data_IF_000871195522
#
_entry.id   IF_000871195522
#
_cell.length_a   1.000
_cell.length_b   1.000
_cell.length_c   1.000
_cell.angle_alpha   90.00
_cell.angle_beta   90.00
_cell.angle_gamma   90.00
#
_symmetry.space_group_name_H-M   'P 1'
#
loop_
_entity.id
_entity.type
_entity.pdbx_description
1 polymer ?
#
# COMPACT_ATOMS: atom_id res chain seq x y z
N UNK A 1 64.75 -51.44 15.16
CA UNK A 1 64.71 -52.85 14.65
C UNK A 1 65.59 -53.16 13.93
N UNK A 2 65.60 -54.42 13.71
CA UNK A 2 66.45 -54.96 12.59
C UNK A 2 66.48 -56.30 12.55
N UNK A 3 66.50 -56.58 11.46
CA UNK A 3 66.10 -57.82 10.80
C UNK A 3 67.09 -58.74 11.09
N UNK A 4 67.45 -60.24 11.64
CA UNK A 4 68.45 -60.88 11.28
C UNK A 4 68.28 -62.05 10.39
N UNK A 5 67.22 -62.52 10.99
CA UNK A 5 67.24 -64.19 10.21
C UNK A 5 65.57 -64.33 9.67
N UNK A 6 65.27 -65.13 8.88
CA UNK A 6 64.47 -65.36 8.73
C UNK A 6 64.31 -67.03 8.39
N UNK A 7 63.39 -67.90 8.66
CA UNK A 7 63.19 -69.23 7.98
C UNK A 7 61.64 -69.25 7.92
N UNK A 8 61.49 -69.78 6.28
CA UNK A 8 60.34 -69.72 6.07
C UNK A 8 59.85 -71.59 5.89
N UNK A 9 58.95 -72.50 6.83
CA UNK A 9 58.45 -73.62 6.35
C UNK A 9 57.86 -73.85 5.15
N UNK A 10 56.76 -73.07 5.19
CA UNK A 10 55.97 -73.09 3.66
C UNK A 10 54.79 -72.26 3.42
N UNK A 11 55.01 -70.87 2.74
CA UNK A 11 54.69 -69.64 2.06
C UNK A 11 54.24 -69.62 1.12
N UNK A 12 53.22 -69.97 0.45
CA UNK A 12 53.17 -70.22 -1.05
C UNK A 12 53.66 -70.99 -2.02
N UNK A 13 54.74 -70.50 -2.80
CA UNK A 13 55.72 -71.24 -3.16
C UNK A 13 56.92 -71.37 -2.81
N UNK A 14 57.19 -70.77 -1.47
CA UNK A 14 58.62 -70.84 -0.70
C UNK A 14 58.22 -71.92 0.13
N UNK A 15 59.20 -72.85 0.17
CA UNK A 15 59.82 -73.80 0.96
C UNK A 15 60.89 -73.90 1.29
N UNK A 16 60.98 -74.71 2.64
CA UNK A 16 62.53 -74.94 3.85
C UNK A 16 63.44 -73.84 3.16
N UNK A 17 63.05 -72.16 3.26
CA UNK A 17 63.82 -71.68 2.33
C UNK A 17 64.45 -70.70 4.04
N UNK A 18 65.96 -70.60 4.57
CA UNK A 18 66.36 -69.84 5.48
C UNK A 18 67.42 -69.21 4.64
N UNK A 19 67.40 -67.61 5.57
CA UNK A 19 67.46 -66.77 4.59
C UNK A 19 68.20 -65.77 6.11
N UNK A 20 69.63 -65.38 5.58
CA UNK A 20 70.27 -64.93 7.13
C UNK A 20 69.93 -63.04 6.13
N UNK A 21 69.40 -61.96 6.94
CA UNK A 21 69.36 -60.76 6.37
C UNK A 21 70.33 -60.00 6.79
N UNK A 22 71.11 -60.10 8.22
CA UNK A 22 72.16 -59.33 8.72
C UNK A 22 73.15 -60.09 9.01
N UNK A 23 74.65 -59.46 8.64
CA UNK A 23 75.69 -59.85 8.72
C UNK A 23 76.36 -59.92 10.26
N UNK A 24 76.54 -60.96 10.62
CA UNK A 24 77.44 -61.09 12.26
C UNK A 24 78.20 -59.95 11.85
N UNK A 25 78.07 -58.40 13.35
CA UNK A 25 79.19 -57.99 13.39
C UNK A 25 79.17 -56.63 13.08
N UNK A 26 78.70 -56.29 11.59
CA UNK A 26 78.16 -54.88 11.43
C UNK A 26 76.73 -54.03 11.53
N UNK A 27 76.75 -53.57 11.88
CA UNK A 27 75.69 -52.55 12.41
C UNK A 27 75.27 -51.66 11.10
N UNK A 28 74.21 -52.05 10.33
CA UNK A 28 73.71 -51.29 9.19
C UNK A 28 74.09 -52.16 8.22
N UNK A 29 73.00 -52.02 7.11
CA UNK A 29 73.24 -52.77 5.76
C UNK A 29 72.23 -52.78 4.76
N UNK A 30 72.19 -52.89 3.38
CA UNK A 30 70.89 -52.96 2.13
C UNK A 30 70.90 -54.25 2.22
N UNK A 31 69.53 -54.87 2.50
CA UNK A 31 69.50 -56.08 1.92
C UNK A 31 69.08 -55.99 0.82
N UNK A 32 70.04 -57.08 -0.44
CA UNK A 32 69.22 -56.84 -1.83
C UNK A 32 68.69 -58.44 -2.03
N UNK A 33 67.29 -58.58 -2.35
CA UNK A 33 66.62 -59.85 -3.02
C UNK A 33 66.66 -59.89 -3.95
N UNK A 34 67.78 -60.15 -5.02
CA UNK A 34 67.80 -60.59 -6.26
C UNK A 34 67.25 -61.77 -6.96
N UNK A 35 66.62 -61.83 -8.18
CA UNK A 35 66.22 -62.75 -8.92
C UNK A 35 65.25 -62.83 -10.08
N UNK A 36 65.11 -63.93 -10.20
CA UNK A 36 64.35 -63.55 -11.94
C UNK A 36 62.55 -63.05 -11.39
N UNK A 37 62.03 -62.60 -12.00
CA UNK A 37 60.37 -62.36 -11.83
C UNK A 37 59.78 -64.03 -11.22
N UNK A 38 58.78 -64.02 -10.28
CA UNK A 38 58.35 -65.25 -9.74
C UNK A 38 59.02 -65.62 -8.53
N UNK A 39 60.34 -65.39 -8.83
CA UNK A 39 61.24 -66.04 -8.21
C UNK A 39 60.68 -66.07 -6.41
N UNK A 40 59.61 -65.49 -6.02
CA UNK A 40 59.14 -65.21 -4.38
C UNK A 40 59.76 -64.16 -3.60
N UNK A 41 60.62 -62.99 -4.03
CA UNK A 41 60.87 -62.04 -3.64
C UNK A 41 59.43 -60.98 -3.64
N UNK A 42 58.53 -60.82 -4.05
CA UNK A 42 56.97 -60.03 -3.07
C UNK A 42 56.69 -60.94 -2.17
N UNK A 43 56.55 -62.38 -2.04
CA UNK A 43 56.53 -63.57 -1.38
C UNK A 43 56.81 -63.58 0.12
N UNK A 44 58.63 -62.93 -0.17
CA UNK A 44 58.98 -63.05 1.20
C UNK A 44 58.99 -61.83 1.90
N UNK A 45 58.60 -60.72 1.14
CA UNK A 45 57.56 -60.07 1.58
C UNK A 45 56.26 -59.72 2.42
N UNK A 46 55.32 -60.42 1.52
CA UNK A 46 54.47 -60.82 2.37
C UNK A 46 54.54 -61.94 3.74
N UNK A 47 55.59 -62.69 3.61
CA UNK A 47 55.83 -63.34 5.01
C UNK A 47 56.37 -62.35 5.93
N UNK A 48 57.20 -61.52 5.60
CA UNK A 48 57.91 -60.54 7.34
C UNK A 48 57.11 -60.18 7.15
N UNK A 49 55.92 -59.60 6.25
CA UNK A 49 54.72 -58.52 7.04
C UNK A 49 53.73 -59.26 8.15
N UNK A 50 53.44 -60.85 7.53
CA UNK A 50 53.10 -61.85 8.03
C UNK A 50 53.34 -62.23 9.67
N UNK A 51 54.47 -62.14 9.66
CA UNK A 51 55.15 -62.52 11.22
C UNK A 51 55.05 -61.40 12.07
N UNK A 52 55.56 -60.29 11.51
CA UNK A 52 55.45 -59.03 12.37
C UNK A 52 53.69 -58.90 12.65
N UNK A 53 53.03 -58.57 12.37
CA UNK A 53 51.68 -58.20 12.40
C UNK A 53 50.71 -59.19 12.32
N UNK A 54 50.92 -60.74 12.21
CA UNK A 54 49.92 -62.05 11.70
C UNK A 54 49.42 -61.96 10.46
N UNK A 55 49.22 -62.98 9.88
CA UNK A 55 48.72 -64.11 8.99
C UNK A 55 47.67 -63.61 8.47
N UNK A 56 46.64 -63.50 7.43
CA UNK A 56 45.80 -63.23 7.14
C UNK A 56 44.57 -64.41 7.14
N UNK A 57 43.19 -64.06 8.09
CA UNK A 57 42.27 -65.35 8.53
C UNK A 57 42.05 -65.89 6.91
N UNK A 58 41.66 -67.17 6.70
CA UNK A 58 41.11 -68.14 5.67
C UNK A 58 39.72 -66.57 5.22
N UNK A 59 39.80 -66.41 4.19
CA UNK A 59 38.78 -65.48 3.55
C UNK A 59 38.55 -64.00 2.96
N UNK A 60 40.01 -63.48 4.16
CA UNK A 60 40.04 -61.81 4.06
C UNK A 60 40.66 -61.64 2.82
N UNK A 61 40.80 -60.38 2.62
CA UNK A 61 40.39 -59.71 1.13
C UNK A 61 42.38 -59.81 0.70
N UNK A 62 43.32 -59.47 1.52
CA UNK A 62 44.24 -60.09 1.32
C UNK A 62 44.71 -61.90 1.34
N UNK A 63 45.17 -62.44 -0.16
CA UNK A 63 44.97 -63.58 -0.35
C UNK A 63 45.80 -64.73 1.20
N UNK A 64 45.57 -65.88 1.46
CA UNK A 64 46.60 -66.68 1.93
C UNK A 64 47.14 -67.09 1.41
N UNK A 65 48.27 -66.93 1.40
CA UNK A 65 49.51 -67.77 0.69
C UNK A 65 49.80 -69.51 1.04
N UNK A 66 48.87 -70.06 1.29
CA UNK A 66 48.91 -71.32 1.91
C UNK A 66 49.78 -72.25 0.60
N UNK A 67 51.00 -73.43 1.10
CA UNK A 67 51.60 -73.34 0.84
C UNK A 67 51.48 -74.90 -0.77
N UNK A 68 51.63 -74.60 -1.80
CA UNK A 68 51.09 -75.08 -2.65
C UNK A 68 50.95 -76.61 -3.18
N UNK A 69 51.99 -77.41 -2.36
CA UNK A 69 52.34 -79.10 -2.22
C UNK A 69 52.11 -79.39 -1.12
N UNK A 70 51.61 -78.65 -0.23
CA UNK A 70 51.61 -78.98 1.40
C UNK A 70 52.52 -78.76 2.23
N UNK A 71 53.00 -78.76 3.45
CA UNK A 71 53.92 -78.48 4.44
C UNK A 71 53.45 -77.57 5.28
N UNK A 72 54.58 -77.54 6.08
CA UNK A 72 53.71 -76.85 8.02
C UNK A 72 53.89 -75.11 7.23
N UNK A 73 52.68 -74.91 7.40
CA UNK A 73 52.56 -72.93 7.19
C UNK A 73 53.15 -72.15 8.00
N UNK A 74 54.19 -71.10 7.76
CA UNK A 74 54.64 -70.47 8.46
C UNK A 74 55.81 -70.82 8.19
N UNK A 75 56.52 -69.88 9.66
CA UNK A 75 57.57 -69.87 10.10
C UNK A 75 58.16 -69.50 11.15
N UNK A 76 59.57 -69.10 11.19
CA UNK A 76 60.15 -68.19 12.32
C UNK A 76 61.36 -67.31 11.99
N UNK A 77 61.26 -65.99 12.63
CA UNK A 77 61.61 -64.64 12.18
C UNK A 77 62.79 -64.32 13.72
N UNK A 78 63.85 -64.02 13.68
CA UNK A 78 64.60 -63.11 14.45
C UNK A 78 64.70 -62.07 14.48
N UNK A 79 64.86 -61.35 15.01
CA UNK A 79 64.43 -59.28 14.99
C UNK A 79 65.32 -58.89 16.32
N UNK A 80 66.22 -57.79 16.08
CA UNK A 80 66.91 -57.61 17.03
C UNK A 80 66.17 -55.57 17.63
N UNK A 81 66.03 -55.21 18.47
CA UNK A 81 65.64 -54.24 19.04
C UNK A 81 66.44 -53.24 19.17
N UNK A 82 65.82 -51.53 19.57
CA UNK A 82 67.13 -50.96 19.15
C UNK A 82 67.57 -50.69 20.35
N UNK A 83 67.66 -52.00 21.78
CA UNK A 83 68.14 -52.10 22.76
C UNK A 83 69.03 -53.56 22.76
N UNK A 84 69.42 -53.65 21.29
CA UNK A 84 69.73 -54.87 20.99
C UNK A 84 69.45 -56.33 21.72
N UNK A 85 68.51 -56.41 21.99
CA UNK A 85 67.30 -57.49 22.66
C UNK A 85 67.18 -58.28 21.48
N UNK A 86 67.06 -59.75 21.66
CA UNK A 86 66.98 -60.49 20.84
C UNK A 86 65.57 -60.74 20.68
N UNK A 87 64.71 -60.91 19.42
CA UNK A 87 63.01 -60.98 19.57
C UNK A 87 62.72 -62.74 18.48
N UNK A 88 62.46 -63.75 19.11
CA UNK A 88 62.21 -64.81 18.50
C UNK A 88 60.59 -64.77 18.06
N UNK A 89 60.21 -64.65 17.16
CA UNK A 89 58.20 -64.68 16.31
C UNK A 89 58.56 -66.27 15.54
N UNK A 90 57.70 -67.32 16.25
CA UNK A 90 57.33 -68.48 15.45
C UNK A 90 55.74 -68.49 15.01
N UNK A 91 55.29 -68.85 13.91
CA UNK A 91 54.16 -68.66 13.39
C UNK A 91 53.87 -70.10 13.00
N UNK A 92 53.47 -70.99 13.36
CA UNK A 92 53.16 -72.18 12.98
C UNK A 92 51.91 -73.12 12.71
N UNK A 93 51.10 -73.24 11.87
CA UNK A 93 49.86 -74.14 11.61
C UNK A 93 50.24 -75.28 11.76
N UNK A 94 49.39 -75.66 13.40
CA UNK A 94 49.17 -77.30 13.50
C UNK A 94 47.89 -76.92 13.98
N UNK A 95 47.51 -78.56 12.98
CA UNK A 95 45.87 -78.69 13.87
C UNK A 95 44.72 -77.86 13.15
N UNK A 96 45.03 -76.93 12.00
CA UNK A 96 44.03 -76.26 11.50
C UNK A 96 43.95 -74.99 12.10
N UNK A 97 44.80 -74.73 12.86
CA UNK A 97 45.03 -73.53 14.05
C UNK A 97 46.24 -72.73 13.54
N UNK A 98 46.64 -71.63 13.48
CA UNK A 98 47.72 -70.89 13.91
C UNK A 98 48.54 -70.67 15.21
N UNK A 99 49.63 -71.38 15.57
CA UNK A 99 50.17 -71.08 17.05
C UNK A 99 51.24 -69.95 16.58
N UNK A 100 51.12 -69.25 17.79
CA UNK A 100 52.01 -67.91 17.94
C UNK A 100 52.71 -68.44 18.73
N UNK A 101 54.39 -67.98 18.79
CA UNK A 101 55.09 -68.02 19.79
C UNK A 101 56.05 -66.87 20.22
N UNK A 102 55.77 -65.92 20.58
CA UNK A 102 57.18 -65.03 20.71
C UNK A 102 57.21 -65.40 21.82
N UNK A 103 59.21 -64.85 21.85
CA UNK A 103 60.32 -64.86 23.13
C UNK A 103 60.90 -63.55 22.56
N UNK A 104 61.17 -63.06 23.79
CA UNK A 104 62.34 -61.93 23.71
C UNK A 104 63.40 -62.56 24.98
N UNK A 105 65.13 -62.38 24.43
CA UNK A 105 65.73 -62.53 25.29
C UNK A 105 66.13 -61.32 25.76
N UNK A 106 65.87 -61.45 27.14
CA UNK A 106 66.45 -60.27 28.35
C UNK A 106 67.45 -59.96 28.16
N UNK A 107 68.58 -58.62 28.80
CA UNK A 107 69.70 -58.60 28.74
C UNK A 107 69.80 -59.21 29.92
N UNK A 108 69.30 -60.47 30.96
CA UNK A 108 70.08 -60.94 31.99
C UNK A 108 69.89 -62.87 31.20
N UNK A 109 70.05 -62.82 29.61
CA UNK A 109 69.77 -63.91 29.19
C UNK A 109 68.68 -64.75 28.95
N UNK A 110 67.81 -64.45 30.11
CA UNK A 110 66.51 -65.10 29.75
C UNK A 110 65.37 -64.78 29.09
N UNK A 111 64.68 -66.78 29.03
CA UNK A 111 63.41 -65.82 27.88
C UNK A 111 62.35 -64.92 28.23
N UNK A 112 61.75 -64.77 28.18
CA UNK A 112 60.50 -63.70 28.38
C UNK A 112 59.59 -64.54 27.19
N UNK A 113 58.01 -64.77 27.49
CA UNK A 113 56.86 -65.19 26.69
C UNK A 113 56.27 -63.68 25.94
N UNK A 114 56.23 -63.41 25.14
CA UNK A 114 55.56 -62.03 24.82
C UNK A 114 54.56 -62.24 24.23
N UNK A 115 53.10 -61.16 24.52
CA UNK A 115 52.20 -61.28 23.38
C UNK A 115 52.53 -60.12 22.11
N UNK A 116 51.35 -60.63 21.02
CA UNK A 116 50.97 -59.55 19.98
C UNK A 116 51.26 -58.15 20.45
N UNK A 117 49.32 -57.75 21.09
CA UNK A 117 50.15 -56.18 21.39
C UNK A 117 52.11 -56.06 21.97
N UNK A 118 52.49 -56.52 22.60
CA UNK A 118 53.98 -56.25 23.07
C UNK A 118 54.76 -56.52 22.24
N UNK A 119 54.51 -56.74 21.57
CA UNK A 119 55.20 -57.08 20.36
C UNK A 119 55.36 -56.15 19.32
N UNK A 120 53.83 -55.47 18.68
CA UNK A 120 53.35 -54.19 18.35
C UNK A 120 53.75 -52.84 18.97
N UNK A 121 53.87 -52.96 20.46
CA UNK A 121 54.08 -51.56 21.30
C UNK A 121 55.74 -51.65 21.01
N UNK A 122 56.43 -52.46 22.24
CA UNK A 122 57.57 -52.67 22.21
C UNK A 122 58.79 -52.48 21.00
N UNK A 123 58.71 -53.42 19.73
CA UNK A 123 59.25 -53.80 18.50
C UNK A 123 58.97 -52.92 17.70
N UNK A 124 57.81 -53.07 17.33
CA UNK A 124 57.19 -52.04 16.29
C UNK A 124 56.90 -50.54 16.54
N UNK A 125 57.03 -49.74 17.38
CA UNK A 125 56.72 -48.37 18.09
C UNK A 125 55.50 -48.16 18.27
N UNK A 126 54.66 -49.14 18.50
CA UNK A 126 53.32 -49.31 18.17
C UNK A 126 52.00 -48.83 16.56
N UNK A 127 53.16 -48.92 15.41
CA UNK A 127 52.39 -49.04 14.40
C UNK A 127 51.78 -50.22 14.15
N UNK A 128 50.65 -50.16 13.65
CA UNK A 128 49.86 -51.46 13.02
C UNK A 128 50.15 -51.54 11.31
N UNK A 129 49.83 -52.85 11.39
CA UNK A 129 49.98 -53.62 10.39
C UNK A 129 49.81 -52.79 8.66
N UNK A 130 48.63 -51.75 8.69
CA UNK A 130 48.29 -51.29 7.97
C UNK A 130 49.41 -49.86 7.93
N UNK A 131 49.39 -48.86 8.70
CA UNK A 131 49.96 -47.83 8.62
C UNK A 131 51.33 -48.56 8.41
N UNK A 132 52.11 -50.03 9.01
CA UNK A 132 53.28 -50.36 7.92
C UNK A 132 53.45 -50.47 6.54
N UNK A 133 52.33 -51.07 6.37
CA UNK A 133 51.87 -50.87 4.28
C UNK A 133 52.18 -49.57 3.78
N UNK A 134 51.58 -48.94 4.40
CA UNK A 134 52.02 -47.37 3.78
C UNK A 134 52.88 -46.53 4.37
N UNK A 135 53.80 -46.63 5.29
CA UNK A 135 54.79 -45.98 5.64
C UNK A 135 56.09 -46.47 5.35
N UNK A 136 56.04 -48.00 5.43
CA UNK A 136 57.39 -48.49 5.23
C UNK A 136 57.42 -49.24 3.94
N UNK A 137 56.36 -49.51 3.00
CA UNK A 137 56.57 -50.57 2.38
C UNK A 137 55.96 -50.00 0.88
N UNK A 138 57.05 -48.80 0.18
CA UNK A 138 56.80 -48.08 -0.91
C UNK A 138 56.54 -49.07 -2.28
N UNK A 139 55.39 -49.55 -2.94
CA UNK A 139 55.24 -50.39 -3.92
C UNK A 139 55.79 -49.37 -5.09
N UNK A 140 55.68 -50.16 -6.24
CA UNK A 140 56.32 -49.55 -7.59
C UNK A 140 55.25 -48.51 -8.00
N UNK A 141 53.78 -49.00 -8.02
CA UNK A 141 52.54 -48.22 -8.24
C UNK A 141 52.63 -46.66 -7.34
N UNK A 142 52.98 -46.76 -6.11
CA UNK A 142 52.73 -45.59 -5.19
C UNK A 142 54.04 -44.69 -5.80
N UNK A 143 55.36 -45.40 -6.00
CA UNK A 143 56.29 -44.58 -6.48
C UNK A 143 55.91 -43.50 -7.86
N UNK A 144 54.74 -44.22 -8.89
CA UNK A 144 54.71 -43.76 -9.84
C UNK A 144 53.82 -42.53 -9.86
N UNK A 145 52.99 -42.76 -9.04
CA UNK A 145 52.33 -42.12 -8.06
C UNK A 145 52.73 -40.36 -7.52
N UNK A 146 53.45 -40.81 -6.62
CA UNK A 146 54.10 -40.03 -6.40
C UNK A 146 55.51 -39.04 -7.47
N UNK A 147 55.80 -40.04 -8.45
CA UNK A 147 56.22 -38.81 -9.89
C UNK A 147 55.01 -38.06 -10.77
N UNK A 148 54.26 -38.27 -10.12
CA UNK A 148 52.69 -37.38 -10.97
C UNK A 148 52.43 -36.05 -10.23
N UNK A 149 53.27 -36.34 -9.24
CA UNK A 149 52.43 -34.77 -7.60
C UNK A 149 53.79 -33.89 -8.35
N UNK A 150 53.10 -32.94 -8.57
CA UNK A 150 54.33 -31.46 -8.58
C UNK A 150 54.00 -30.83 -7.41
N UNK A 151 55.14 -29.72 -6.69
CA UNK A 151 55.17 -28.68 -6.04
C UNK A 151 54.14 -29.43 -4.72
N UNK A 152 53.44 -28.27 -3.73
CA UNK A 152 52.60 -29.11 -2.77
C UNK A 152 51.90 -29.67 -2.44
N UNK A 153 51.15 -30.65 -3.44
CA UNK A 153 50.86 -31.69 -3.58
C UNK A 153 51.57 -33.04 -3.03
N UNK A 154 53.19 -32.80 -3.30
CA UNK A 154 53.84 -34.09 -2.23
C UNK A 154 53.64 -33.87 -1.05
N UNK A 155 53.43 -32.43 -0.65
CA UNK A 155 53.15 -32.47 1.33
C UNK A 155 51.72 -32.94 1.72
N UNK A 156 51.01 -32.97 0.82
CA UNK A 156 49.65 -33.17 1.17
C UNK A 156 49.40 -34.65 0.98
N UNK A 157 49.96 -35.52 0.08
CA UNK A 157 50.18 -36.73 0.03
C UNK A 157 50.62 -37.48 1.14
N UNK A 158 51.93 -36.73 1.43
CA UNK A 158 52.50 -37.22 2.38
C UNK A 158 51.81 -37.61 3.80
N UNK A 159 51.08 -36.26 3.73
CA UNK A 159 50.13 -35.43 4.95
C UNK A 159 48.77 -36.90 4.77
N UNK A 160 48.42 -37.61 3.79
CA UNK A 160 47.05 -38.18 3.50
C UNK A 160 47.64 -39.60 3.49
N UNK A 161 49.10 -40.01 3.28
CA UNK A 161 49.59 -42.04 3.62
C UNK A 161 49.67 -41.72 4.97
N UNK A 162 50.23 -40.89 5.68
CA UNK A 162 50.16 -40.63 7.01
C UNK A 162 49.17 -40.78 8.22
N UNK A 163 48.52 -39.86 7.80
CA UNK A 163 47.27 -39.38 8.78
C UNK A 163 45.83 -39.79 8.18
N UNK A 164 45.12 -40.95 7.70
CA UNK A 164 43.86 -41.23 6.96
C UNK A 164 42.99 -40.14 7.55
N UNK A 165 42.85 -38.99 6.43
CA UNK A 165 41.70 -38.30 6.36
C UNK A 165 42.02 -36.83 6.01
N UNK A 166 43.38 -36.74 5.41
CA UNK A 166 43.69 -35.48 4.78
C UNK A 166 42.71 -34.82 3.93
N UNK A 167 42.27 -36.17 2.68
CA UNK A 167 42.17 -35.21 1.62
C UNK A 167 40.28 -34.75 1.86
N UNK A 168 39.86 -35.56 2.98
CA UNK A 168 38.66 -35.47 3.27
C UNK A 168 38.51 -33.90 3.93
N UNK A 169 39.54 -32.87 5.08
CA UNK A 169 39.45 -31.97 5.29
C UNK A 169 39.81 -30.39 4.27
N UNK A 170 40.62 -31.25 3.14
CA UNK A 170 40.80 -30.26 1.90
C UNK A 170 39.66 -30.16 1.14
N UNK A 171 38.79 -31.22 1.08
CA UNK A 171 37.07 -31.20 0.60
C UNK A 171 36.36 -30.31 0.97
N UNK A 172 36.13 -30.59 2.48
CA UNK A 172 35.82 -29.61 3.29
C UNK A 172 36.09 -28.37 3.41
N UNK A 173 37.40 -28.15 3.62
CA UNK A 173 37.77 -26.72 3.65
C UNK A 173 37.57 -25.78 1.50
N UNK A 174 37.42 -26.38 1.18
CA UNK A 174 37.19 -26.38 -0.31
C UNK A 174 35.52 -25.75 -0.60
N UNK A 175 34.81 -26.61 0.06
CA UNK A 175 33.61 -26.79 0.56
C UNK A 175 33.14 -25.44 1.16
N UNK A 176 33.69 -25.17 2.11
CA UNK A 176 33.18 -24.01 3.04
C UNK A 176 34.05 -22.65 2.29
N UNK A 177 35.02 -22.91 1.59
CA UNK A 177 35.71 -21.34 0.78
C UNK A 177 34.75 -21.20 -0.42
N UNK A 178 33.71 -22.28 -0.84
CA UNK A 178 33.08 -22.24 -2.11
C UNK A 178 31.64 -21.45 -1.45
N UNK A 179 31.04 -21.94 -0.24
CA UNK A 179 29.79 -21.23 0.45
C UNK A 179 29.95 -19.30 1.01
N UNK A 180 31.45 -19.56 1.43
CA UNK A 180 31.56 -18.07 1.94
C UNK A 180 31.67 -17.42 0.94
N UNK A 181 32.19 -17.54 -0.08
CA UNK A 181 32.20 -17.10 -1.99
C UNK A 181 31.32 -16.61 -2.71
N UNK A 182 29.81 -17.40 -2.17
CA UNK A 182 28.81 -17.18 -2.87
C UNK A 182 28.02 -16.06 -1.94
N UNK A 183 28.22 -16.45 -0.71
CA UNK A 183 27.46 -15.42 0.36
C UNK A 183 28.52 -14.37 0.28
N UNK A 184 29.77 -13.70 -0.16
CA UNK A 184 30.36 -12.51 0.08
C UNK A 184 31.66 -13.05 0.19
N UNK A 185 32.25 -11.82 -1.14
CA UNK A 185 33.43 -11.52 -1.90
C UNK A 185 33.54 -10.09 -1.81
N UNK A 186 34.56 -9.69 -1.32
CA UNK A 186 35.33 -8.39 -1.05
C UNK A 186 35.28 -7.12 -2.36
N UNK A 187 35.08 -8.35 -3.41
CA UNK A 187 34.97 -7.53 -4.94
C UNK A 187 33.79 -8.33 -6.14
N UNK A 188 33.47 -9.61 -5.37
CA UNK A 188 31.84 -9.51 -6.50
C UNK A 188 30.62 -9.08 -6.32
N UNK A 189 30.22 -9.03 -7.63
CA UNK A 189 29.20 -7.69 -8.15
C UNK A 189 27.61 -9.19 -7.91
N UNK A 190 27.71 -9.83 -7.31
CA UNK A 190 26.29 -10.88 -7.25
C UNK A 190 26.35 -11.34 -6.46
N UNK A 191 26.15 -11.40 -5.31
CA UNK A 191 26.27 -12.34 -4.10
C UNK A 191 25.21 -12.00 -3.20
N UNK A 192 24.58 -13.48 -2.64
CA UNK A 192 23.02 -13.29 -2.24
C UNK A 192 23.28 -12.28 -0.78
N UNK A 193 24.21 -12.02 -0.07
CA UNK A 193 23.83 -10.92 0.85
C UNK A 193 23.86 -9.32 0.38
N UNK A 194 24.54 -9.22 -0.60
CA UNK A 194 24.08 -7.82 -1.52
C UNK A 194 22.47 -7.44 -2.09
N UNK A 195 22.48 -8.36 -2.46
CA UNK A 195 21.18 -8.46 -3.03
C UNK A 195 19.91 -8.47 -2.26
N UNK A 196 20.23 -9.07 -1.25
CA UNK A 196 19.31 -9.20 0.44
C UNK A 196 19.08 -8.05 1.13
N UNK A 197 20.52 -7.38 1.19
CA UNK A 197 20.49 -5.85 1.93
C UNK A 197 19.49 -4.96 1.07
N UNK A 198 20.03 -5.04 -0.66
CA UNK A 198 19.13 -4.18 -1.36
C UNK A 198 17.89 -4.57 -1.35
N UNK A 199 17.35 -5.94 -1.00
CA UNK A 199 15.65 -5.94 -0.89
C UNK A 199 15.19 -5.31 0.35
N UNK A 200 16.01 -5.60 1.33
CA UNK A 200 15.68 -5.08 2.27
C UNK A 200 15.35 -3.73 2.81
N UNK A 201 16.38 -3.09 2.46
CA UNK A 201 16.88 -1.25 1.76
C UNK A 201 15.59 -0.89 1.01
N UNK A 202 15.01 -1.62 -0.11
CA UNK A 202 13.94 -1.31 -0.86
C UNK A 202 12.79 -1.36 0.13
N UNK A 203 12.47 -2.35 0.79
CA UNK A 203 11.41 -3.15 1.22
C UNK A 203 11.10 -1.90 2.51
N UNK A 204 12.17 -1.28 3.60
CA UNK A 204 12.33 -0.50 4.28
C UNK A 204 11.90 1.14 3.57
N UNK A 205 12.14 1.61 2.60
CA UNK A 205 11.79 2.59 1.80
C UNK A 205 9.91 2.61 1.43
N UNK A 206 9.61 1.68 1.08
CA UNK A 206 8.34 1.49 0.50
C UNK A 206 7.43 1.77 1.97
N UNK A 207 7.61 0.70 2.68
CA UNK A 207 7.33 0.92 4.68
C UNK A 207 7.34 2.77 5.08
N UNK A 208 8.13 3.27 4.32
CA UNK A 208 8.45 4.56 5.33
C UNK A 208 7.52 5.36 4.56
N UNK A 209 7.20 5.31 2.82
CA UNK A 209 6.43 5.70 2.01
C UNK A 209 5.41 5.55 2.85
N UNK A 210 4.76 4.53 2.93
CA UNK A 210 3.08 4.04 3.03
C UNK A 210 2.84 4.48 4.04
N UNK A 211 3.69 4.78 5.32
CA UNK A 211 3.77 5.65 6.48
C UNK A 211 3.32 6.67 5.73
N UNK A 212 4.00 7.54 5.62
CA UNK A 212 4.12 8.51 5.59
C UNK A 212 2.78 9.14 4.45
N UNK A 213 2.51 8.10 3.53
CA UNK A 213 1.48 8.38 2.49
C UNK A 213 0.01 8.17 3.81
N UNK A 214 -0.14 7.19 4.77
CA UNK A 214 -1.08 6.90 5.69
C UNK A 214 -1.49 8.13 6.46
N UNK A 215 -0.14 8.68 7.15
CA UNK A 215 -0.23 9.98 8.04
C UNK A 215 -1.32 11.23 7.18
N UNK A 216 -0.87 11.31 5.76
CA UNK A 216 -1.25 12.22 5.07
C UNK A 216 -3.07 11.92 4.38
N UNK A 217 -3.25 11.09 4.42
CA UNK A 217 -5.00 10.53 4.84
C UNK A 217 -5.36 10.67 5.62
N UNK A 218 -4.77 10.14 6.80
CA UNK A 218 -5.80 10.35 8.37
C UNK A 218 -5.86 12.24 8.11
N UNK A 219 -4.72 13.21 8.02
CA UNK A 219 -4.88 14.64 8.14
C UNK A 219 -6.00 15.34 6.89
N UNK A 220 -5.97 14.29 5.48
CA UNK A 220 -6.69 14.98 4.61
C UNK A 220 -8.16 14.23 5.35
N UNK A 221 -8.52 12.93 5.78
CA UNK A 221 -9.55 12.63 6.36
C UNK A 221 -10.13 14.13 7.65
N UNK A 222 -9.35 13.74 8.17
CA UNK A 222 -9.53 14.95 9.60
C UNK A 222 -10.32 16.37 8.71
N UNK A 223 -9.15 16.94 7.54
CA UNK A 223 -9.59 18.24 6.48
C UNK A 223 -10.68 18.42 6.02
N UNK A 224 -11.09 17.31 5.63
CA UNK A 224 -12.36 17.11 5.10
C UNK A 224 -13.57 16.43 5.92
N UNK A 225 -13.39 16.34 6.85
CA UNK A 225 -14.54 16.59 7.89
C UNK A 225 -15.48 17.79 8.26
N UNK A 226 -13.79 18.45 8.59
CA UNK A 226 -13.67 19.78 8.74
C UNK A 226 -14.16 20.75 7.94
N UNK A 227 -13.67 20.53 6.87
CA UNK A 227 -14.74 20.95 5.83
C UNK A 227 -16.33 20.69 5.09
N UNK A 228 -16.64 19.64 5.63
CA UNK A 228 -18.10 19.53 5.60
C UNK A 228 -18.66 19.88 6.37
N UNK A 229 -18.37 19.98 7.95
CA UNK A 229 -19.01 20.42 8.98
C UNK A 229 -19.59 22.10 9.00
N UNK A 230 -18.16 22.71 8.22
CA UNK A 230 -18.01 24.21 7.83
C UNK A 230 -19.14 24.76 6.83
N UNK A 231 -19.59 23.68 5.50
CA UNK A 231 -20.44 23.50 4.72
C UNK A 231 -21.76 23.50 4.91
N UNK A 232 -21.70 22.76 5.97
CA UNK A 232 -23.37 22.42 6.80
C UNK A 232 -23.51 23.35 7.36
N UNK A 233 -22.60 24.08 8.65
CA UNK A 233 -22.77 25.09 9.32
C UNK A 233 -23.54 26.34 8.37
N UNK A 234 -22.54 26.34 7.10
CA UNK A 234 -22.97 27.86 6.24
C UNK A 234 -24.26 27.56 5.36
N UNK A 235 -24.60 26.65 5.39
CA UNK A 235 -26.02 26.00 4.80
C UNK A 235 -26.90 26.02 5.52
N UNK A 236 -26.88 25.71 6.78
CA UNK A 236 -28.12 26.48 7.91
C UNK A 236 -28.12 27.73 8.03
N UNK A 237 -26.69 28.57 7.88
CA UNK A 237 -26.81 30.10 8.32
C UNK A 237 -27.71 30.88 6.64
N UNK A 238 -26.99 30.07 5.45
CA UNK A 238 -27.90 30.55 4.54
C UNK A 238 -29.39 30.11 4.67
N UNK A 239 -29.59 28.70 4.65
CA UNK A 239 -31.66 29.01 5.26
C UNK A 239 -32.10 30.43 6.36
N UNK A 240 -31.28 30.34 7.07
CA UNK A 240 -32.06 31.44 8.44
C UNK A 240 -32.10 32.76 7.67
N UNK A 241 -30.98 32.99 6.81
CA UNK A 241 -31.00 34.26 7.20
C UNK A 241 -32.24 34.18 5.51
N UNK A 242 -32.04 33.57 4.72
CA UNK A 242 -33.14 33.45 3.47
C UNK A 242 -34.70 33.78 4.03
N UNK A 243 -34.81 33.00 5.05
CA UNK A 243 -36.34 33.49 5.93
C UNK A 243 -36.27 34.21 6.71
N UNK A 244 -35.40 34.52 7.26
CA UNK A 244 -35.62 36.40 7.79
C UNK A 244 -35.67 37.06 6.88
N UNK A 245 -34.95 37.02 5.45
CA UNK A 245 -35.06 38.20 4.09
C UNK A 245 -36.29 38.03 3.73
N UNK A 246 -36.81 36.97 3.67
CA UNK A 246 -38.52 36.99 3.18
C UNK A 246 -39.53 37.33 4.45
N UNK A 247 -39.10 37.10 5.25
CA UNK A 247 -39.94 37.32 6.24
C UNK A 247 -39.79 39.17 6.44
N UNK A 248 -38.94 39.85 6.09
CA UNK A 248 -38.38 41.15 6.20
C UNK A 248 -39.62 41.83 4.71
N UNK A 249 -38.98 40.80 3.51
CA UNK A 249 -39.24 41.49 2.30
C UNK A 249 -40.85 41.60 2.53
N UNK A 250 -42.07 40.52 2.97
CA UNK A 250 -43.14 40.52 3.48
C UNK A 250 -43.62 41.58 4.26
N UNK A 251 -43.04 42.24 5.04
CA UNK A 251 -43.21 42.75 5.92
C UNK A 251 -42.97 44.49 5.60
N UNK A 252 -42.04 44.64 4.99
CA UNK A 252 -41.67 45.61 3.85
C UNK A 252 -42.92 46.20 2.52
N UNK A 253 -43.26 45.01 2.10
CA UNK A 253 -44.56 45.09 1.41
C UNK A 253 -45.17 44.94 1.79
N UNK A 254 -46.16 45.22 3.03
CA UNK A 254 -47.28 45.40 3.26
C UNK A 254 -47.67 46.63 4.47
N UNK A 255 -46.00 47.09 4.49
CA UNK A 255 -46.11 48.11 5.77
C UNK A 255 -46.44 49.41 5.03
N UNK A 256 -47.07 49.50 3.93
CA UNK A 256 -47.98 50.97 3.41
C UNK A 256 -48.86 50.73 3.86
N UNK A 257 -49.55 49.83 3.22
CA UNK A 257 -50.79 49.33 3.85
C UNK A 257 -51.37 48.92 5.46
N UNK A 258 -50.55 48.80 5.97
CA UNK A 258 -50.14 48.50 7.27
C UNK A 258 -50.49 49.71 8.20
N UNK A 259 -50.12 50.95 7.77
CA UNK A 259 -49.82 52.40 8.31
C UNK A 259 -50.87 52.75 8.00
N UNK A 260 -51.72 52.77 6.58
CA UNK A 260 -53.27 52.66 6.49
C UNK A 260 -54.34 52.34 6.97
N UNK A 261 -53.96 51.00 7.57
CA UNK A 261 -55.08 50.37 8.51
C UNK A 261 -55.08 51.27 9.52
N UNK A 262 -53.35 51.16 10.14
CA UNK A 262 -53.69 51.94 11.95
C UNK A 262 -54.21 53.07 11.61
N UNK A 263 -53.81 54.15 10.96
CA UNK A 263 -54.33 55.55 10.65
C UNK A 263 -55.70 55.47 10.36
N UNK A 264 -56.64 54.79 9.55
CA UNK A 264 -57.65 54.29 9.28
C UNK A 264 -58.69 53.72 10.47
N UNK A 265 -57.52 52.92 11.72
CA UNK A 265 -58.53 52.49 12.65
C UNK A 265 -58.53 53.82 13.74
N UNK A 266 -57.15 54.87 13.85
CA UNK A 266 -57.08 55.70 14.58
C UNK A 266 -58.70 56.95 13.94
N UNK A 267 -58.79 57.04 12.84
CA UNK A 267 -59.71 57.91 12.46
C UNK A 267 -61.10 57.30 12.87
N UNK A 268 -61.19 56.28 12.56
CA UNK A 268 -62.49 55.84 13.39
C UNK A 268 -63.17 55.40 14.67
N UNK A 269 -61.91 55.34 15.51
CA UNK A 269 -61.87 55.25 16.46
C UNK A 269 -62.07 56.85 17.25
N UNK A 270 -61.50 57.59 16.22
CA UNK A 270 -61.86 59.12 16.96
C UNK A 270 -63.08 59.80 15.96
N UNK A 271 -63.86 58.80 15.49
CA UNK A 271 -65.32 59.47 14.96
C UNK A 271 -66.09 59.44 16.28
N UNK A 272 -67.01 60.11 16.49
CA UNK A 272 -68.20 60.03 17.83
C UNK A 272 -69.22 58.78 17.06
N UNK A 273 -69.13 58.39 18.55
CA UNK A 273 -69.91 56.96 18.22
C UNK A 273 -71.22 57.44 17.52
N UNK A 274 -71.92 56.99 16.30
CA UNK A 274 -73.17 56.32 15.71
C UNK A 274 -74.24 56.03 17.06
N UNK A 275 -74.53 56.60 17.93
CA UNK A 275 -75.76 56.32 18.80
C UNK A 275 -76.86 56.37 18.05
N UNK A 276 -77.00 57.11 17.17
CA UNK A 276 -78.96 58.12 16.84
C UNK A 276 -78.98 58.22 15.47
N UNK A 277 -77.93 57.16 14.48
CA UNK A 277 -78.46 56.91 13.21
C UNK A 277 -79.66 56.41 12.82
N UNK A 278 -80.41 57.45 12.58
CA UNK A 278 -82.06 56.98 11.64
C UNK A 278 -81.47 55.62 10.62
N UNK A 279 -82.44 54.69 10.90
CA UNK A 279 -82.85 53.09 10.13
C UNK A 279 -82.81 53.66 8.54
N UNK A 280 -83.34 55.53 8.38
CA UNK A 280 -83.63 55.44 7.00
C UNK A 280 -82.34 56.95 6.46
N UNK A 281 -81.26 56.79 7.11
CA UNK A 281 -80.57 57.87 7.10
C UNK A 281 -79.82 58.17 5.50
N UNK A 282 -79.93 57.17 5.02
CA UNK A 282 -79.09 56.52 3.58
C UNK A 282 -80.40 57.35 3.03
N UNK A 283 -81.94 57.00 2.74
CA UNK A 283 -82.47 57.45 1.55
C UNK A 283 -82.95 58.97 2.17
N UNK A 284 -82.78 59.31 3.59
CA UNK A 284 -82.62 61.00 3.88
C UNK A 284 -81.73 61.94 3.38
N UNK A 285 -80.56 61.34 3.33
CA UNK A 285 -79.23 61.95 2.22
C UNK A 285 -79.76 61.69 0.91
N UNK A 286 -79.87 60.84 0.12
CA UNK A 286 -80.09 61.06 -0.74
C UNK A 286 -80.95 61.15 -1.33
N UNK A 287 -81.84 61.81 -0.64
CA UNK A 287 -83.45 62.70 -0.93
C UNK A 287 -83.09 64.44 -0.72
N UNK A 288 -82.01 64.16 0.40
CA UNK A 288 -81.71 66.19 0.51
C UNK A 288 -80.19 66.12 -0.60
N UNK A 289 -79.95 65.32 -0.92
CA UNK A 289 -78.45 65.51 -2.32
C UNK A 289 -79.55 65.65 -3.77
N UNK A 290 -80.67 64.56 -3.50
CA UNK A 290 -81.62 64.86 -4.84
C UNK A 290 -82.06 66.58 -4.82
N UNK A 291 -82.32 67.07 -3.39
CA UNK A 291 -83.03 68.59 -3.52
C UNK A 291 -82.81 69.32 -3.52
N UNK A 292 -81.42 69.28 -3.04
CA UNK A 292 -79.88 70.58 -3.21
C UNK A 292 -79.14 70.25 -5.00
N UNK A 293 -79.08 69.52 -5.48
CA UNK A 293 -79.16 69.58 -7.06
C UNK A 293 -80.25 69.96 -7.94
N UNK A 294 -81.24 69.80 -7.22
CA UNK A 294 -82.68 70.39 -7.88
C UNK A 294 -82.73 72.15 -7.57
N UNK A 295 -82.71 72.32 -6.58
CA UNK A 295 -82.41 73.93 -6.01
C UNK A 295 -81.16 74.58 -6.84
N UNK A 296 -80.30 74.23 -7.20
CA UNK A 296 -78.72 74.36 -7.74
C UNK A 296 -79.32 74.19 -9.29
N UNK A 297 -79.98 73.37 -9.78
CA UNK A 297 -80.19 73.63 -10.94
C UNK A 297 -81.19 74.72 -11.18
N UNK A 298 -82.56 75.35 -10.40
CA UNK A 298 -83.39 76.10 -10.39
C UNK A 298 -82.90 77.10 -9.93
N UNK A 299 -82.15 77.34 -9.69
CA UNK A 299 -80.52 78.49 -9.14
C UNK A 299 -80.32 78.87 -10.24
N UNK A 300 -79.44 78.30 -11.17
CA UNK A 300 -79.23 78.17 -12.18
C UNK A 300 -79.93 78.90 -13.63
N UNK A 301 -81.03 78.23 -13.77
CA UNK A 301 -82.21 78.66 -14.30
C UNK A 301 -82.43 80.02 -14.34
N UNK A 302 -83.10 80.33 -13.01
CA UNK A 302 -83.34 81.53 -12.38
C UNK A 302 -81.90 82.63 -12.68
N UNK A 303 -81.14 82.33 -12.69
CA UNK A 303 -80.15 83.51 -13.24
C UNK A 303 -79.99 83.43 -14.27
N UNK A 304 -79.76 82.00 -15.19
CA UNK A 304 -79.95 82.85 -16.75
C UNK A 304 -81.37 83.32 -16.91
N UNK A 305 -82.46 82.99 -16.64
CA UNK A 305 -83.29 83.85 -17.34
C UNK A 305 -83.61 85.05 -16.48
N UNK A 306 -83.00 85.58 -15.57
CA UNK A 306 -82.62 87.06 -15.32
C UNK A 306 -81.76 88.04 -15.70
N UNK A 307 -80.53 87.44 -16.07
CA UNK A 307 -79.78 87.21 -17.18
C UNK A 307 -80.39 87.94 -18.40
N UNK A 308 -81.78 86.87 -18.76
CA UNK A 308 -82.02 86.98 -20.57
C UNK A 308 -82.77 88.53 -20.51
N UNK A 309 -83.59 88.71 -19.18
CA UNK A 309 -84.38 89.47 -18.89
C UNK A 309 -83.65 90.78 -18.87
N UNK A 310 -82.24 90.82 -18.30
CA UNK A 310 -81.90 92.15 -17.93
C UNK A 310 -80.92 92.52 -19.59
N UNK A 311 -80.78 91.44 -20.63
CA UNK A 311 -80.38 91.63 -21.89
C UNK A 311 -81.85 92.30 -22.59
N UNK A 312 -82.80 91.83 -22.29
CA UNK A 312 -84.21 92.21 -23.48
C UNK A 312 -84.53 93.91 -22.39
N UNK A 313 -84.61 94.12 -21.26
CA UNK A 313 -84.56 95.34 -20.65
C UNK A 313 -83.34 96.18 -21.79
N UNK A 314 -82.41 96.07 -21.67
CA UNK A 314 -81.07 97.01 -22.35
C UNK A 314 -81.31 97.23 -23.59
N UNK A 315 -81.86 96.43 -24.24
CA UNK A 315 -82.17 96.54 -26.11
C UNK A 315 -82.86 97.01 -26.18
N UNK A 316 -84.26 97.08 -25.14
CA UNK A 316 -85.31 98.32 -25.63
C UNK A 316 -84.71 99.80 -25.69
N UNK A 317 -84.83 100.48 -26.95
CA UNK A 317 -84.68 101.66 -27.31
C UNK A 317 -85.98 101.97 -27.27
N UNK A 318 -86.60 102.70 -26.40
CA UNK A 318 -87.72 103.95 -26.54
C UNK A 318 -87.55 104.77 -27.42
N UNK A 319 -88.26 105.11 -28.69
CA UNK A 319 -88.18 105.73 -29.33
C UNK A 319 -88.95 106.98 -28.70
N UNK A 320 -88.22 107.96 -27.95
CA UNK A 320 -88.58 109.17 -27.21
C UNK A 320 -89.49 110.26 -28.04
N UNK A 321 -89.13 110.31 -29.17
CA UNK A 321 -89.97 111.20 -30.36
C UNK A 321 -91.21 110.69 -29.86
N UNK A 322 -91.81 109.46 -30.50
CA UNK A 322 -93.30 108.86 -30.31
C UNK A 322 -93.40 108.95 -29.03
N UNK A 323 -92.63 109.07 -27.58
CA UNK A 323 -93.13 109.07 -26.23
C UNK A 323 -93.29 110.63 -26.15
N UNK A 324 -92.80 111.49 -26.76
CA UNK A 324 -92.95 112.61 -26.41
C UNK A 324 -94.58 113.20 -26.99
N UNK A 325 -94.41 112.53 -28.34
CA UNK A 325 -95.96 112.55 -28.74
C UNK A 325 -96.90 111.65 -27.96
N UNK A 326 -97.04 111.08 -27.20
CA UNK A 326 -97.83 110.33 -26.77
C UNK A 326 -99.40 110.44 -26.32
N UNK A 327 -99.25 112.20 -25.53
CA UNK A 327 -99.79 112.66 -25.02
C UNK A 327 -100.44 113.73 -25.94
N UNK A 328 -100.16 113.80 -26.66
CA UNK A 328 -100.92 114.98 -28.09
C UNK A 328 -101.36 113.52 -29.12
N UNK A 329 -100.92 112.13 -29.30
CA UNK A 329 -101.85 111.24 -29.93
C UNK A 329 -102.71 110.63 -29.52
N UNK A 330 -102.59 110.48 -27.54
CA UNK A 330 -103.70 110.25 -26.35
C UNK A 330 -104.79 110.96 -26.81
N UNK A 331 -104.82 112.57 -27.20
CA UNK A 331 -105.50 114.15 -27.08
C UNK A 331 -106.10 113.10 -28.45
N UNK A 332 -105.28 113.55 -29.50
CA UNK A 332 -106.21 113.21 -31.04
C UNK A 332 -106.92 112.05 -30.95
N UNK A 333 -106.69 110.59 -30.30
CA UNK A 333 -107.56 109.54 -30.88
C UNK A 333 -108.62 109.92 -29.67
N UNK A 334 -108.34 110.47 -28.45
CA UNK A 334 -109.98 110.82 -27.91
C UNK A 334 -110.74 112.06 -28.80
N UNK A 335 -109.98 112.90 -29.19
CA UNK A 335 -110.85 113.76 -30.29
C UNK A 335 -111.35 113.18 -31.69
N UNK A 336 -110.54 111.98 -32.04
CA UNK A 336 -111.49 110.83 -33.46
C UNK A 336 -112.42 110.32 -32.95
N UNK A 337 -112.36 109.98 -31.57
CA UNK A 337 -113.30 109.13 -31.34
C UNK A 337 -114.87 110.00 -31.02
N UNK A 338 -114.77 111.87 -30.81
CA UNK A 338 -115.72 112.78 -30.93
C UNK A 338 -116.40 113.10 -31.99
N UNK A 339 -115.24 112.97 -32.91
CA UNK A 339 -115.48 113.46 -34.26
C UNK A 339 -116.35 112.70 -35.13
N UNK A 340 -116.05 110.83 -34.96
CA UNK A 340 -116.90 109.84 -35.05
C UNK A 340 -118.18 109.79 -34.28
N UNK A 341 -118.55 110.57 -33.30
CA UNK A 341 -119.58 110.72 -32.35
C UNK A 341 -120.28 111.81 -33.72
N UNK A 342 -119.70 112.97 -34.12
CA UNK A 342 -119.94 114.62 -34.63
C UNK A 342 -120.75 113.88 -36.22
N UNK A 343 -120.06 112.40 -36.87
CA UNK A 343 -120.64 112.56 -37.92
C UNK A 343 -121.47 111.44 -37.88
N UNK A 344 -122.31 110.94 -36.95
CA UNK A 344 -123.14 109.86 -37.12
C UNK A 344 -124.22 110.70 -36.40
N UNK A 345 -124.43 111.64 -35.39
CA UNK A 345 -125.28 112.81 -35.13
C UNK A 345 -125.51 113.99 -36.50
N UNK A 346 -124.77 114.34 -37.61
CA UNK A 346 -124.75 114.73 -38.29
C UNK A 346 -125.85 113.85 -39.59
N UNK A 347 -124.97 112.69 -39.94
CA UNK A 347 -125.83 111.60 -40.50
C UNK A 347 -127.39 111.58 -40.31
N UNK A 348 -127.45 111.48 -39.12
CA UNK A 348 -129.31 111.27 -38.20
C UNK A 348 -129.93 112.83 -38.45
N UNK A 349 -129.35 113.49 -38.44
CA UNK A 349 -129.71 115.13 -38.63
C UNK A 349 -129.79 115.28 -40.23
N UNK A 350 -129.22 114.39 -40.89
CA UNK A 350 -129.45 115.02 -42.49
C UNK A 350 -130.71 113.73 -43.01
N UNK A 351 -130.77 112.54 -42.64
CA UNK A 351 -131.99 111.91 -42.60
C UNK A 351 -133.14 112.65 -42.07
N UNK A 352 -132.92 113.04 -41.28
CA UNK A 352 -133.85 113.96 -40.74
C UNK A 352 -135.03 115.07 -41.68
N UNK A 353 -133.57 115.52 -42.09
CA UNK A 353 -133.95 116.41 -43.33
C UNK A 353 -134.95 116.40 -44.02
N UNK A 354 -134.54 115.28 -44.67
CA UNK A 354 -135.27 114.52 -46.03
C UNK A 354 -136.76 113.85 -45.97
N UNK A 355 -137.21 113.82 -44.45
CA UNK A 355 -138.81 113.61 -44.55
C UNK A 355 -139.50 114.11 -44.21
N UNK A 356 -139.54 115.86 -44.55
CA UNK A 356 -140.42 116.63 -44.49
C UNK A 356 -140.45 117.38 -46.02
N UNK A 357 -141.95 117.05 -46.15
CA UNK A 357 -141.97 117.28 -47.85
C UNK A 357 -142.63 118.38 -47.91
N UNK A 358 -142.17 118.92 -49.20
CA UNK A 358 -142.07 120.45 -49.35
C UNK A 358 -143.37 120.44 -50.54
N UNK A 359 -144.49 121.75 -49.69
CA UNK A 359 -145.62 121.91 -50.46
C UNK A 359 -146.72 121.69 -49.41
N UNK A 360 -147.65 122.64 -49.51
CA UNK A 360 -148.91 122.99 -49.42
C UNK A 360 -149.75 123.26 -48.07
#
# INVERSE_FOLDING_TARGET
MRLLHLHVNGFGELRDLELELAEPGKPGGITLLLGPNEAGKSTIAAFLRGMLYGFSKRGGAAGRYEPAEGGVYGGRLAVEDDRGQEWRIERLERNGSMQTVIHRRGADGRLERMTQPALETELLGGLNGELFRRLFAITLDELHELQALQGDEVGAFLYDTGLGGGRQVAEAELWLQQEADKLYKPRGRSQELTHTLQALDRADRARREGQAQAARLVESEAHLAEVDAGLDAAAASRRSVREALALTERAAHVSQTWVRLVAAREALAGLPPLADWPPDAAARWEANERRLAEAEAALARAKEQRAAWERRLAALRPQEALLALASEAHRLARQADTIRHWQETAAETEAEAERLPAGG
#
